data_IF_064610570222
#
_entry.id   IF_064610570222
#
_cell.length_a   1.000
_cell.length_b   1.000
_cell.length_c   1.000
_cell.angle_alpha   90.00
_cell.angle_beta   90.00
_cell.angle_gamma   90.00
#
_symmetry.space_group_name_H-M   'P 1'
#
loop_
_entity.id
_entity.type
_entity.pdbx_description
1 polymer ?
#
# COMPACT_ATOMS: atom_id res chain seq x y z
N UNK A 1 -14.25 10.69 64.48
CA UNK A 1 -13.95 12.52 64.90
C UNK A 1 -12.62 12.52 64.11
N UNK A 2 -12.11 13.39 63.36
CA UNK A 2 -11.10 13.14 62.51
C UNK A 2 -10.13 12.65 62.03
N UNK A 3 -10.34 12.27 60.70
CA UNK A 3 -9.38 13.17 58.99
C UNK A 3 -8.52 14.03 59.35
N UNK A 4 -7.33 13.89 58.38
CA UNK A 4 -6.04 14.11 57.57
C UNK A 4 -4.90 13.22 57.95
N UNK A 5 -3.85 12.71 56.47
CA UNK A 5 -3.47 13.52 55.64
C UNK A 5 -2.83 12.67 54.67
N UNK A 6 -2.31 12.90 53.85
CA UNK A 6 -1.70 12.10 53.08
C UNK A 6 -0.29 12.37 52.40
N UNK A 7 0.66 11.15 51.92
CA UNK A 7 1.45 11.51 51.48
C UNK A 7 2.03 10.64 50.60
N UNK A 8 1.44 9.40 49.22
CA UNK A 8 2.03 9.02 48.43
C UNK A 8 2.88 9.71 47.37
N UNK A 9 4.56 9.45 47.54
CA UNK A 9 5.31 10.15 46.32
C UNK A 9 5.42 9.27 45.25
N UNK A 10 4.79 10.10 44.17
CA UNK A 10 4.89 9.79 42.66
C UNK A 10 6.22 9.20 42.24
N UNK A 11 6.32 8.14 41.56
CA UNK A 11 7.02 7.97 40.27
C UNK A 11 6.12 8.03 39.09
N UNK A 12 6.40 8.64 38.30
CA UNK A 12 6.07 8.78 36.43
C UNK A 12 5.07 8.48 35.84
N UNK A 13 4.31 8.75 35.66
CA UNK A 13 3.31 8.86 34.34
C UNK A 13 4.50 8.28 33.47
N UNK A 14 4.61 7.41 32.24
CA UNK A 14 4.28 7.10 31.00
C UNK A 14 3.63 6.32 30.05
N UNK A 15 2.77 6.72 28.74
CA UNK A 15 1.55 6.50 28.82
C UNK A 15 1.91 4.72 28.18
N UNK A 16 0.24 4.38 28.00
CA UNK A 16 0.50 3.43 27.50
C UNK A 16 1.15 3.56 25.86
N UNK A 17 2.27 2.94 25.18
CA UNK A 17 2.44 3.44 24.23
C UNK A 17 1.80 2.10 23.25
N UNK A 18 0.82 2.62 22.60
CA UNK A 18 -0.08 2.18 22.05
C UNK A 18 0.59 1.67 20.23
N UNK A 19 1.84 1.15 20.69
CA UNK A 19 2.98 1.07 19.43
C UNK A 19 2.11 0.13 18.57
N UNK A 20 1.69 0.30 17.46
CA UNK A 20 1.22 -0.69 16.23
C UNK A 20 2.50 -1.81 15.69
N UNK A 21 2.09 -2.66 14.85
CA UNK A 21 3.10 -3.35 14.38
C UNK A 21 4.67 -2.70 13.96
N UNK A 22 5.56 -2.87 14.31
CA UNK A 22 6.75 -2.31 13.63
C UNK A 22 7.29 -2.89 12.62
N UNK A 23 7.25 -1.95 11.22
CA UNK A 23 7.52 -2.35 9.72
C UNK A 23 9.34 -2.07 9.41
N UNK A 24 10.08 -2.45 8.85
CA UNK A 24 10.90 -2.46 8.28
C UNK A 24 11.41 -1.08 7.33
N UNK A 25 9.83 -0.90 6.82
CA UNK A 25 10.09 0.06 6.09
C UNK A 25 8.54 0.93 5.79
N UNK A 26 8.99 2.23 6.16
CA UNK A 26 6.81 2.58 6.27
C UNK A 26 7.30 3.89 5.38
N UNK A 27 5.79 3.77 4.07
CA UNK A 27 6.12 4.86 3.36
C UNK A 27 4.62 5.21 3.18
N UNK A 28 4.57 6.58 3.10
CA UNK A 28 2.85 7.21 2.42
C UNK A 28 3.16 7.63 1.12
N UNK A 29 2.52 6.74 0.32
CA UNK A 29 2.26 7.10 -1.25
C UNK A 29 1.60 8.16 -1.54
N UNK A 30 2.20 8.76 -2.47
CA UNK A 30 1.53 10.19 -3.18
C UNK A 30 0.46 9.87 -4.28
N UNK A 31 0.47 8.30 -4.70
CA UNK A 31 -0.26 8.24 -5.85
C UNK A 31 -0.81 6.76 -5.46
N UNK A 32 -1.84 6.52 -6.41
CA UNK A 32 -2.04 5.11 -6.41
C UNK A 32 -2.89 4.99 -8.05
N UNK A 33 -2.26 4.08 -8.40
CA UNK A 33 -2.90 3.51 -9.76
C UNK A 33 -3.39 2.34 -9.82
N UNK A 34 -4.76 2.56 -10.88
CA UNK A 34 -5.05 0.45 -10.57
C UNK A 34 -5.89 0.51 -12.61
N UNK A 35 -4.81 -0.54 -12.62
CA UNK A 35 -5.13 -0.98 -13.99
C UNK A 35 -6.34 -2.31 -13.49
N UNK A 36 -7.52 -2.23 -14.41
CA UNK A 36 -8.58 -3.29 -14.14
C UNK A 36 -8.55 -3.99 -15.87
N UNK A 37 -8.46 -5.10 -15.96
CA UNK A 37 -8.24 -6.33 -17.03
C UNK A 37 -9.58 -7.07 -17.25
N UNK A 38 -10.47 -6.90 -16.93
CA UNK A 38 -11.66 -7.38 -16.74
C UNK A 38 -11.41 -9.17 -16.09
N UNK A 39 -12.53 -9.42 -16.03
CA UNK A 39 -12.80 -11.24 -15.93
C UNK A 39 -11.73 -11.86 -16.02
N UNK A 40 -11.25 -12.64 -15.23
CA UNK A 40 -10.23 -13.43 -15.51
C UNK A 40 -10.51 -15.25 -15.65
N UNK A 41 -11.34 -15.13 -14.45
CA UNK A 41 -12.02 -16.42 -14.02
C UNK A 41 -13.58 -16.25 -13.81
N UNK A 42 -14.67 -17.24 -13.58
CA UNK A 42 -15.76 -16.85 -13.31
C UNK A 42 -16.02 -16.16 -12.04
N UNK A 43 -16.33 -14.78 -12.02
CA UNK A 43 -16.59 -14.18 -10.62
C UNK A 43 -15.53 -13.60 -10.22
N UNK A 44 -14.45 -13.29 -10.97
CA UNK A 44 -12.72 -12.90 -10.56
C UNK A 44 -12.53 -12.05 -11.42
N UNK A 45 -12.45 -10.69 -10.89
CA UNK A 45 -11.33 -9.58 -11.38
C UNK A 45 -10.03 -9.69 -11.36
N UNK A 46 -9.39 -9.38 -12.78
CA UNK A 46 -7.99 -9.05 -12.63
C UNK A 46 -7.92 -7.34 -12.51
N UNK A 47 -7.46 -7.40 -11.52
CA UNK A 47 -6.34 -5.52 -11.08
C UNK A 47 -4.74 -6.01 -11.26
N UNK A 48 -4.19 -4.51 -10.99
CA UNK A 48 -2.46 -4.40 -11.47
C UNK A 48 -2.89 -3.05 -10.40
N UNK A 49 -2.11 -2.87 -9.31
CA UNK A 49 -2.05 -2.05 -8.49
C UNK A 49 -0.77 -1.27 -8.26
N UNK A 50 -0.74 0.16 -8.23
CA UNK A 50 0.67 1.00 -9.00
C UNK A 50 0.99 1.94 -7.15
N UNK A 51 1.48 1.43 -6.83
CA UNK A 51 2.00 2.39 -5.31
C UNK A 51 3.09 3.91 -5.59
N UNK A 52 3.15 4.85 -5.36
CA UNK A 52 4.68 5.19 -5.41
C UNK A 52 4.39 6.59 -4.18
N UNK A 53 5.41 6.84 -3.70
CA UNK A 53 5.64 8.38 -3.04
C UNK A 53 5.88 9.25 -3.51
N UNK A 54 6.06 9.06 -4.86
CA UNK A 54 6.28 10.63 -5.84
C UNK A 54 5.69 10.44 -7.17
N UNK A 55 4.91 9.13 -7.72
CA UNK A 55 3.91 8.85 -8.57
C UNK A 55 4.22 8.14 -9.93
N UNK A 56 3.79 8.16 -10.88
CA UNK A 56 4.17 7.79 -12.07
C UNK A 56 3.81 8.59 -13.41
N UNK A 57 4.75 8.99 -14.17
CA UNK A 57 4.49 10.11 -15.56
C UNK A 57 3.77 8.68 -16.53
N UNK A 58 2.96 9.27 -17.33
CA UNK A 58 1.90 8.36 -18.04
C UNK A 58 3.46 8.17 -19.45
N UNK A 59 2.94 7.13 -19.65
CA UNK A 59 2.76 5.80 -21.40
C UNK A 59 4.37 5.26 -21.33
N UNK A 60 5.70 5.80 -20.59
CA UNK A 60 7.08 5.87 -21.60
C UNK A 60 7.23 5.67 -19.95
N UNK A 61 7.31 4.95 -18.90
CA UNK A 61 8.19 4.33 -18.47
C UNK A 61 8.46 5.82 -17.21
N UNK A 62 8.62 6.43 -17.78
CA UNK A 62 9.29 8.02 -16.93
C UNK A 62 9.04 8.27 -15.17
N UNK A 63 9.92 7.42 -14.67
CA UNK A 63 10.15 7.36 -12.93
C UNK A 63 10.19 8.93 -12.88
N UNK A 64 10.13 9.01 -11.42
CA UNK A 64 10.62 10.12 -10.71
C UNK A 64 12.11 9.88 -10.02
N UNK A 65 12.69 10.72 -9.73
CA UNK A 65 14.13 10.13 -9.02
C UNK A 65 13.76 9.70 -7.54
N UNK A 66 14.70 8.81 -6.96
CA UNK A 66 14.35 8.67 -5.55
C UNK A 66 12.87 8.50 -5.00
N UNK A 67 13.20 7.67 -5.85
CA UNK A 67 11.23 7.28 -5.99
C UNK A 67 11.35 6.17 -5.28
N UNK A 68 9.89 5.47 -4.70
CA UNK A 68 9.77 4.31 -4.36
C UNK A 68 8.30 3.57 -5.76
N UNK A 69 8.17 2.14 -5.57
CA UNK A 69 7.96 1.87 -6.57
C UNK A 69 7.04 0.35 -5.67
N UNK A 70 5.84 0.16 -5.74
CA UNK A 70 5.08 -1.13 -5.57
C UNK A 70 4.08 -1.20 -6.92
N UNK A 71 4.77 -2.53 -6.84
CA UNK A 71 3.46 -3.16 -8.08
C UNK A 71 2.50 -4.29 -7.38
N UNK A 72 1.53 -4.67 -7.11
CA UNK A 72 0.70 -5.31 -6.72
C UNK A 72 -0.35 -5.89 -8.23
N UNK A 73 0.12 -7.41 -8.34
CA UNK A 73 -1.14 -8.18 -9.15
C UNK A 73 -2.17 -8.40 -8.33
N UNK A 74 -3.14 -8.74 -8.38
CA UNK A 74 -4.58 -8.52 -7.65
C UNK A 74 -5.95 -9.53 -8.26
N UNK A 75 -6.31 -10.51 -7.66
CA UNK A 75 -7.59 -11.27 -7.59
C UNK A 75 -8.56 -11.34 -6.98
N UNK A 76 -9.64 -10.65 -7.28
CA UNK A 76 -10.75 -10.02 -6.45
C UNK A 76 -12.19 -9.84 -7.00
N UNK A 77 -13.20 -9.65 -6.30
CA UNK A 77 -14.37 -9.42 -7.19
C UNK A 77 -14.29 -8.74 -8.20
N UNK A 78 -15.50 -9.47 -9.23
CA UNK A 78 -15.42 -8.39 -11.13
C UNK A 78 -15.62 -7.29 -10.79
N UNK A 79 -15.30 -5.90 -10.84
CA UNK A 79 -15.96 -4.75 -10.86
C UNK A 79 -17.05 -4.85 -11.85
N UNK A 80 -18.50 -4.10 -10.91
CA UNK A 80 -19.42 -3.72 -11.39
C UNK A 80 -19.68 -2.64 -12.28
N UNK A 81 -19.30 -1.80 -12.39
CA UNK A 81 -19.48 -0.17 -13.07
C UNK A 81 -18.11 0.53 -12.96
N UNK A 82 -18.55 1.39 -14.40
CA UNK A 82 -17.56 2.51 -15.10
C UNK A 82 -16.95 3.40 -14.19
N UNK A 83 -16.53 3.15 -12.52
CA UNK A 83 -15.66 3.60 -11.35
C UNK A 83 -15.10 1.89 -10.86
N UNK A 84 -14.01 1.75 -11.67
CA UNK A 84 -13.53 0.12 -11.06
C UNK A 84 -13.68 0.80 -9.44
N UNK A 85 -13.83 -0.82 -8.80
CA UNK A 85 -13.63 -0.45 -7.36
C UNK A 85 -12.10 -1.59 -6.97
N UNK A 86 -11.42 -1.52 -6.24
CA UNK A 86 -10.31 -2.29 -6.21
C UNK A 86 -11.11 -3.20 -5.22
N UNK A 87 -11.01 -4.62 -4.90
CA UNK A 87 -11.06 -5.28 -4.09
C UNK A 87 -10.37 -4.88 -3.05
N UNK A 88 -10.85 -5.36 -1.67
CA UNK A 88 -9.71 -5.60 -0.54
C UNK A 88 -9.27 -7.15 -0.34
N UNK A 89 -8.13 -7.42 -0.35
CA UNK A 89 -7.76 -9.11 -0.35
C UNK A 89 -6.46 -9.41 -0.17
N UNK A 90 -5.85 -10.53 -0.38
CA UNK A 90 -4.41 -10.92 -0.20
C UNK A 90 -4.10 -10.97 -1.82
N UNK A 91 -2.58 -10.29 -2.36
CA UNK A 91 -2.56 -10.88 -3.32
C UNK A 91 -2.00 -11.79 -4.29
N UNK A 92 -1.85 -11.84 -5.12
CA UNK A 92 -1.72 -12.76 -6.37
C UNK A 92 0.08 -12.57 -6.10
N UNK A 93 0.73 -13.84 -6.29
CA UNK A 93 2.46 -13.38 -5.85
C UNK A 93 2.49 -13.78 -7.54
N UNK A 94 2.08 -13.56 -8.64
CA UNK A 94 2.27 -13.97 -10.16
C UNK A 94 3.19 -12.77 -10.33
N UNK A 95 2.84 -11.63 -9.94
CA UNK A 95 3.79 -9.96 -10.39
C UNK A 95 3.61 -8.91 -9.65
N UNK A 96 3.99 -9.35 -7.63
CA UNK A 96 4.19 -8.48 -7.26
C UNK A 96 5.49 -8.14 -6.64
N UNK A 97 5.64 -6.62 -7.06
CA UNK A 97 7.42 -6.34 -6.53
C UNK A 97 7.08 -4.76 -5.99
N UNK A 98 8.68 -4.87 -5.40
CA UNK A 98 8.79 -3.28 -5.21
C UNK A 98 10.41 -3.26 -6.19
N UNK A 99 10.66 -2.19 -5.95
CA UNK A 99 11.82 -1.16 -7.01
C UNK A 99 12.01 0.47 -6.32
N UNK A 100 12.85 0.50 -6.46
CA UNK A 100 13.65 2.14 -6.41
C UNK A 100 14.27 2.66 -7.69
N UNK A 101 14.45 4.11 -7.70
CA UNK A 101 15.27 4.69 -8.58
C UNK A 101 15.87 5.30 -8.04
N UNK A 102 16.99 5.86 -9.12
CA UNK A 102 18.11 6.92 -8.88
C UNK A 102 17.76 8.20 -9.01
N UNK A 103 19.07 8.98 -8.49
CA UNK A 103 18.74 10.63 -8.80
C UNK A 103 18.36 10.85 -10.45
N UNK A 104 18.64 9.94 -11.00
CA UNK A 104 18.85 10.45 -12.52
C UNK A 104 17.61 9.40 -13.21
N UNK A 105 16.36 9.23 -12.09
CA UNK A 105 15.25 8.42 -12.63
C UNK A 105 15.69 7.06 -13.10
N UNK A 106 16.59 6.41 -12.92
CA UNK A 106 17.13 4.82 -13.13
C UNK A 106 16.89 4.08 -12.42
N UNK A 107 15.56 2.70 -12.96
CA UNK A 107 15.89 1.81 -11.78
C UNK A 107 16.73 1.11 -11.11
N UNK A 108 17.09 1.03 -10.42
CA UNK A 108 18.01 0.23 -9.45
C UNK A 108 17.81 -0.88 -9.33
N UNK A 109 18.67 -1.93 -10.56
CA UNK A 109 18.37 -3.47 -10.50
C UNK A 109 18.55 -4.37 -9.79
N UNK A 110 19.30 -3.82 -8.62
CA UNK A 110 19.66 -4.74 -7.41
C UNK A 110 18.59 -4.34 -6.36
N UNK A 111 17.56 -3.13 -6.72
CA UNK A 111 16.82 -2.92 -5.50
C UNK A 111 15.39 -3.81 -6.15
N UNK A 112 15.14 -4.60 -6.78
CA UNK A 112 14.25 -5.52 -7.28
C UNK A 112 13.83 -6.29 -6.45
N UNK A 113 12.70 -6.37 -5.62
CA UNK A 113 12.15 -7.25 -4.90
C UNK A 113 11.00 -7.22 -4.88
N UNK A 114 10.86 -9.15 -4.94
CA UNK A 114 9.64 -9.80 -5.17
C UNK A 114 8.61 -10.21 -3.93
N UNK A 115 7.66 -10.07 -3.57
CA UNK A 115 6.42 -10.06 -2.63
C UNK A 115 6.54 -11.41 -2.58
N UNK A 116 7.29 -11.94 -0.83
CA UNK A 116 7.04 -13.23 -0.78
C UNK A 116 5.90 -13.28 0.00
N UNK A 117 5.02 -12.31 0.84
CA UNK A 117 3.32 -12.05 0.96
C UNK A 117 2.77 -10.91 1.54
N UNK A 118 2.06 -10.75 1.41
CA UNK A 118 0.99 -9.23 2.05
C UNK A 118 -0.43 -9.23 1.66
N UNK A 119 -0.89 -8.16 2.31
CA UNK A 119 -2.32 -7.93 2.56
C UNK A 119 -2.28 -6.11 1.90
N UNK A 120 -3.66 -6.45 1.19
CA UNK A 120 -4.08 -5.04 0.95
C UNK A 120 -5.29 -4.81 1.09
N UNK A 121 -5.84 -3.70 2.58
CA UNK A 121 -7.14 -3.35 2.61
C UNK A 121 -7.01 -1.81 1.77
N UNK A 122 -8.20 -2.04 1.50
CA UNK A 122 -8.79 -0.99 0.39
C UNK A 122 -10.38 -0.39 0.95
N UNK A 123 -10.35 1.12 1.88
CA UNK A 123 -11.87 1.18 2.29
C UNK A 123 -12.08 2.54 2.15
N UNK A 124 -13.37 3.15 1.16
CA UNK A 124 -13.31 4.27 0.82
C UNK A 124 -14.13 5.63 2.41
N UNK A 125 -13.75 6.61 2.05
CA UNK A 125 -13.96 7.79 2.63
C UNK A 125 -14.72 8.69 2.37
N UNK A 126 -16.19 8.98 2.06
CA UNK A 126 -16.45 9.96 1.19
C UNK A 126 -16.19 9.75 -0.65
N UNK A 127 -14.85 10.29 -1.39
CA UNK A 127 -14.99 10.07 -2.31
C UNK A 127 -13.17 9.45 -2.10
N UNK A 128 -12.32 9.17 -1.15
CA UNK A 128 -11.19 9.16 -1.25
C UNK A 128 -10.94 7.46 -0.91
N UNK A 129 -10.39 7.07 -1.45
CA UNK A 129 -9.75 5.87 -1.50
C UNK A 129 -9.04 5.73 -0.24
N UNK A 130 -8.79 4.83 0.83
CA UNK A 130 -7.74 4.36 1.42
C UNK A 130 -7.26 3.32 1.62
N UNK A 131 -5.94 3.15 0.97
CA UNK A 131 -5.43 1.66 1.00
C UNK A 131 -4.10 1.39 1.56
N UNK A 132 -3.51 0.43 2.48
CA UNK A 132 -3.18 -0.36 2.98
C UNK A 132 -2.31 -1.35 2.82
N UNK A 133 -1.16 -1.25 1.76
CA UNK A 133 -0.32 -2.30 1.61
C UNK A 133 0.33 -2.67 2.83
N UNK A 134 0.47 -4.18 3.37
CA UNK A 134 1.68 -4.55 4.21
C UNK A 134 2.00 -5.59 3.19
N UNK A 135 3.33 -5.85 2.64
CA UNK A 135 4.19 -6.65 2.12
C UNK A 135 5.47 -7.54 2.70
N UNK A 136 5.57 -8.50 2.57
CA UNK A 136 7.06 -8.78 2.88
C UNK A 136 8.26 -9.48 1.89
N UNK A 137 8.89 -8.58 1.39
CA UNK A 137 9.66 -8.65 0.30
C UNK A 137 11.33 -9.72 0.49
N UNK A 138 11.58 -10.40 -0.93
CA UNK A 138 12.29 -11.54 -1.04
C UNK A 138 13.45 -11.08 -0.04
N UNK A 139 14.23 -9.96 0.45
CA UNK A 139 15.09 -9.74 1.44
C UNK A 139 14.76 -10.02 2.73
N UNK A 140 13.84 -10.44 3.14
CA UNK A 140 13.24 -10.89 4.50
C UNK A 140 12.44 -9.20 5.44
N UNK A 141 12.44 -8.34 4.47
CA UNK A 141 11.95 -7.03 4.77
C UNK A 141 10.03 -7.04 5.01
N UNK A 142 9.42 -6.28 5.83
CA UNK A 142 8.52 -5.74 6.07
C UNK A 142 8.58 -4.45 5.67
N UNK A 143 7.19 -4.08 4.60
CA UNK A 143 7.29 -2.85 4.06
C UNK A 143 5.74 -2.49 4.37
N UNK A 144 5.28 -1.49 4.50
CA UNK A 144 4.33 -0.83 5.19
C UNK A 144 4.27 0.36 4.16
N UNK A 145 3.04 0.62 2.99
CA UNK A 145 2.66 1.57 2.10
C UNK A 145 0.87 2.16 2.87
N UNK A 146 0.68 3.03 3.04
CA UNK A 146 -0.29 3.24 2.79
C UNK A 146 -0.66 4.51 1.48
N UNK A 147 -1.76 4.71 1.47
CA UNK A 147 -2.32 5.69 0.47
C UNK A 147 -3.67 6.61 1.20
N UNK A 148 -4.14 7.86 0.59
CA UNK A 148 -5.24 8.12 0.89
C UNK A 148 -5.93 9.50 0.04
N UNK A 149 -6.55 9.50 -1.29
CA UNK A 149 -6.89 9.85 -1.88
C UNK A 149 -7.88 9.35 -3.07
N UNK A 150 -7.78 9.92 -4.42
CA UNK A 150 -8.55 10.19 -5.43
C UNK A 150 -7.73 9.12 -6.29
N UNK A 151 -7.70 7.98 -6.46
CA UNK A 151 -6.88 6.84 -7.33
C UNK A 151 -7.17 7.07 -8.97
N UNK A 152 -5.79 6.91 -9.76
CA UNK A 152 -5.88 6.89 -11.33
C UNK A 152 -6.07 5.51 -11.79
N UNK A 153 -7.57 5.56 -12.31
CA UNK A 153 -7.97 4.14 -12.80
C UNK A 153 -8.34 4.00 -14.05
N UNK A 154 -7.44 2.58 -14.68
CA UNK A 154 -7.87 2.58 -16.43
C UNK A 154 -8.57 1.65 -16.33
N UNK A 155 -9.31 1.37 -17.08
CA UNK A 155 -10.19 0.52 -17.50
C UNK A 155 -9.73 -0.19 -18.50
N UNK A 156 -9.25 -1.61 -18.86
CA UNK A 156 -8.89 -2.26 -20.22
C UNK A 156 -10.13 -3.46 -20.38
N UNK A 157 -10.91 -3.77 -19.56
CA UNK A 157 -12.12 -4.73 -19.87
C UNK A 157 -12.50 -4.56 -21.42
N UNK A 158 -12.72 -5.55 -21.73
CA UNK A 158 -13.46 -5.83 -23.28
C UNK A 158 -14.61 -5.62 -23.44
#
# INVERSE_FOLDING_TARGET
>A
MAMAAAAAALSSCEGRDNEGPAYDVDVEAAILGIDYYGEYDSGVGNYCLYLSDKGFHGEDELFYPDAFYYIGDMYGAVSESAQVKLPSGTFSYSYSMYYETDEEAIRIEDSVLEFESGTLSVSWEGDDCVVELIALTSDGKSRHVTFRGQPEVNDYSE
#
